data_IF_771607809223
#
_entry.id   IF_771607809223
#
_cell.length_a   1.000
_cell.length_b   1.000
_cell.length_c   1.000
_cell.angle_alpha   90.00
_cell.angle_beta   90.00
_cell.angle_gamma   90.00
#
_symmetry.space_group_name_H-M   'P 1'
#
loop_
_entity.id
_entity.type
_entity.pdbx_description
1 polymer ?
#
# COMPACT_ATOMS: atom_id res chain seq x y z
N UNK A 1 20.35 -4.77 -9.20
CA UNK A 1 19.70 -4.08 -8.83
C UNK A 1 18.19 -4.29 -9.42
N UNK A 2 17.05 -4.66 -8.29
CA UNK A 2 15.84 -5.10 -8.64
C UNK A 2 15.12 -4.10 -9.30
N UNK A 3 13.90 -3.67 -10.45
CA UNK A 3 12.67 -2.82 -9.96
C UNK A 3 12.05 -3.24 -9.68
N UNK A 4 10.98 -2.16 -8.86
CA UNK A 4 9.81 -2.86 -8.00
C UNK A 4 8.94 -2.22 -9.42
N UNK A 5 7.83 -2.99 -10.07
CA UNK A 5 7.03 -3.10 -11.19
C UNK A 5 5.37 -3.58 -10.55
N UNK A 6 4.51 -2.41 -10.93
CA UNK A 6 3.29 -2.84 -10.96
C UNK A 6 2.11 -2.67 -11.93
N UNK A 7 1.38 -2.77 -12.34
CA UNK A 7 0.58 -2.84 -13.45
C UNK A 7 -0.37 -1.55 -12.11
N UNK A 8 -0.34 0.00 -12.42
CA UNK A 8 -0.71 0.80 -11.56
C UNK A 8 -1.94 1.00 -11.89
N UNK A 9 -3.00 0.41 -13.38
CA UNK A 9 -4.16 0.85 -13.42
C UNK A 9 -4.65 -0.61 -12.96
N UNK A 10 -4.15 -1.95 -12.64
CA UNK A 10 -5.16 -3.06 -12.10
C UNK A 10 -5.79 -2.50 -10.64
N UNK A 11 -6.66 -3.73 -10.28
CA UNK A 11 -7.58 -3.56 -9.24
C UNK A 11 -6.44 -4.17 -8.24
N UNK A 12 -6.48 -3.83 -6.90
CA UNK A 12 -5.46 -3.83 -5.88
C UNK A 12 -6.24 -4.31 -4.33
N UNK A 13 -5.86 -4.45 -3.62
CA UNK A 13 -6.08 -5.08 -1.96
C UNK A 13 -5.05 -4.68 -1.27
N UNK A 14 -5.51 -4.07 -0.45
CA UNK A 14 -4.56 -3.71 0.61
C UNK A 14 -5.02 -4.04 1.69
N UNK A 15 -3.78 -4.47 2.79
CA UNK A 15 -4.13 -5.15 3.88
C UNK A 15 -3.06 -4.24 4.39
N UNK A 16 -3.62 -4.16 6.08
CA UNK A 16 -3.03 -3.28 7.08
C UNK A 16 -3.24 -3.81 8.52
N UNK A 17 -2.49 -3.58 9.12
CA UNK A 17 -2.87 -3.73 10.56
C UNK A 17 -3.40 -2.51 10.96
N UNK A 18 -4.21 -3.07 11.98
CA UNK A 18 -5.22 -2.00 12.49
C UNK A 18 -4.91 -2.40 14.34
N UNK A 19 -4.29 -1.99 15.31
CA UNK A 19 -3.61 -1.59 16.55
C UNK A 19 -5.09 -2.24 17.06
N UNK A 20 -5.50 -3.56 17.77
CA UNK A 20 -6.66 -3.22 18.46
C UNK A 20 -6.17 -3.66 19.93
N UNK A 21 -5.26 -2.75 20.07
CA UNK A 21 -4.77 -3.17 21.87
C UNK A 21 -4.21 -4.20 22.41
N UNK A 22 -3.91 -4.96 23.04
CA UNK A 22 -2.94 -5.95 23.63
C UNK A 22 -3.74 -7.43 23.41
N UNK A 23 -4.67 -7.48 22.75
CA UNK A 23 -5.09 -8.71 22.42
C UNK A 23 -4.54 -9.73 20.95
N UNK A 24 -4.57 -10.90 21.52
CA UNK A 24 -3.85 -11.80 20.46
C UNK A 24 -4.13 -11.34 18.85
N UNK A 25 -5.62 -11.57 19.05
CA UNK A 25 -6.05 -11.64 17.48
C UNK A 25 -6.37 -9.88 17.24
N UNK A 26 -4.99 -9.47 16.28
CA UNK A 26 -5.31 -7.95 16.13
C UNK A 26 -5.70 -8.32 14.29
N UNK A 27 -6.77 -7.44 14.45
CA UNK A 27 -7.82 -7.48 13.00
C UNK A 27 -7.28 -7.00 12.20
N UNK A 28 -6.89 -7.38 10.65
CA UNK A 28 -6.36 -7.13 9.58
C UNK A 28 -7.41 -5.88 9.26
N UNK A 29 -6.64 -4.41 8.67
CA UNK A 29 -7.80 -3.87 8.10
C UNK A 29 -7.52 -4.09 5.95
N UNK A 30 -8.42 -4.13 5.82
CA UNK A 30 -8.58 -4.67 4.40
C UNK A 30 -9.46 -3.48 3.49
N UNK A 31 -8.60 -3.13 2.23
CA UNK A 31 -9.32 -2.55 1.72
C UNK A 31 -9.01 -3.10 0.22
N UNK A 32 -10.12 -2.61 -0.67
CA UNK A 32 -10.12 -2.93 -2.36
C UNK A 32 -10.06 -1.61 -2.86
N UNK A 33 -9.77 -1.60 -4.05
CA UNK A 33 -9.34 -0.51 -4.63
C UNK A 33 -9.21 -0.79 -6.30
N UNK A 34 -10.34 0.25 -6.97
CA UNK A 34 -10.18 -0.25 -8.48
C UNK A 34 -8.73 0.06 -8.89
N UNK A 35 -7.96 0.88 -8.43
CA UNK A 35 -6.19 0.85 -9.30
C UNK A 35 -5.14 0.42 -8.02
N UNK A 36 -4.33 -0.21 -8.71
CA UNK A 36 -3.26 -0.12 -7.09
C UNK A 36 -2.54 0.94 -7.36
N UNK A 37 -3.00 2.27 -8.10
CA UNK A 37 -2.59 3.19 -7.75
C UNK A 37 -2.87 4.31 -6.65
N UNK A 38 -4.56 4.00 -6.44
CA UNK A 38 -5.44 4.73 -5.41
C UNK A 38 -5.21 4.09 -4.27
N UNK A 39 -4.56 2.50 -4.38
CA UNK A 39 -4.23 2.25 -2.82
C UNK A 39 -2.37 2.67 -2.73
N UNK A 40 -1.85 2.57 -3.35
CA UNK A 40 -0.52 3.01 -3.33
C UNK A 40 -0.80 4.46 -2.59
N UNK A 41 -1.37 5.21 -3.14
CA UNK A 41 -1.82 6.60 -2.66
C UNK A 41 -2.37 6.51 -1.23
N UNK A 42 -3.40 5.87 -1.07
CA UNK A 42 -4.00 5.42 0.02
C UNK A 42 -2.67 5.66 1.29
N UNK A 43 -2.25 3.98 1.26
CA UNK A 43 -1.44 3.39 2.23
C UNK A 43 -0.37 4.96 1.98
N UNK A 44 0.33 5.35 1.49
CA UNK A 44 1.31 6.58 1.60
C UNK A 44 1.05 7.14 2.79
N UNK A 45 -0.43 7.99 1.95
CA UNK A 45 -0.93 9.15 1.93
C UNK A 45 -2.06 9.44 3.25
N UNK A 46 -2.86 8.67 3.58
CA UNK A 46 -3.85 8.07 4.94
C UNK A 46 -3.69 7.12 5.83
N UNK A 47 -2.90 6.28 5.68
CA UNK A 47 -2.67 5.31 6.30
C UNK A 47 -1.21 6.21 7.70
N UNK A 48 -1.59 6.09 8.85
CA UNK A 48 -0.68 6.23 10.17
C UNK A 48 0.61 5.57 9.80
N UNK A 49 1.59 5.67 10.14
CA UNK A 49 2.94 5.52 9.61
C UNK A 49 2.65 3.54 10.38
N UNK A 50 2.27 3.74 11.14
CA UNK A 50 2.11 2.17 12.32
C UNK A 50 1.78 1.40 11.48
N UNK A 51 0.59 1.88 10.74
CA UNK A 51 -0.03 0.78 9.84
C UNK A 51 0.37 0.53 8.87
N UNK A 52 0.95 1.51 8.09
CA UNK A 52 2.04 1.21 7.03
C UNK A 52 2.74 -0.07 7.13
N UNK A 53 3.30 -0.14 8.00
CA UNK A 53 4.76 -0.70 8.29
C UNK A 53 4.53 -1.67 8.29
N UNK A 54 3.02 -2.46 8.47
CA UNK A 54 2.96 -3.84 8.44
C UNK A 54 2.07 -4.13 7.14
N UNK A 55 1.67 -3.26 6.15
CA UNK A 55 1.18 -3.04 4.99
C UNK A 55 1.43 -4.40 3.94
N UNK A 56 0.50 -4.70 3.29
CA UNK A 56 1.16 -5.81 2.19
C UNK A 56 -0.52 -5.12 1.26
N UNK A 57 0.51 -5.45 -0.24
CA UNK A 57 -0.49 -4.69 -1.04
C UNK A 57 -0.40 -5.81 -2.07
N UNK A 58 -1.52 -6.64 -2.74
CA UNK A 58 -1.63 -7.43 -3.30
C UNK A 58 -2.12 -6.69 -5.37
N UNK A 59 -1.78 -7.05 -6.21
CA UNK A 59 -1.99 -6.71 -7.45
C UNK A 59 -1.93 -8.25 -7.96
N UNK A 60 -2.95 -8.64 -8.83
CA UNK A 60 -2.97 -10.07 -9.17
C UNK A 60 -2.17 -11.09 -8.11
N UNK A 61 -1.19 -11.48 -8.89
CA UNK A 61 -0.43 -12.65 -8.27
C UNK A 61 0.43 -12.02 -7.42
N UNK A 62 0.91 -10.81 -7.51
CA UNK A 62 2.25 -10.62 -7.05
C UNK A 62 1.78 -9.64 -5.30
N UNK A 63 2.81 -9.58 -4.75
CA UNK A 63 2.45 -9.13 -3.28
C UNK A 63 3.58 -8.31 -3.00
N UNK A 64 3.21 -6.52 -2.88
CA UNK A 64 4.22 -6.02 -1.78
C UNK A 64 4.35 -5.28 -0.78
N UNK A 65 5.37 -5.67 0.00
CA UNK A 65 5.63 -4.78 1.45
C UNK A 65 5.87 -3.52 1.15
N UNK A 66 5.61 -2.74 2.48
CA UNK A 66 5.88 -1.55 3.05
C UNK A 66 6.82 -0.63 2.31
N UNK A 67 8.09 -1.26 2.16
CA UNK A 67 8.77 -0.58 1.09
C UNK A 67 8.95 -0.89 0.04
N UNK A 68 7.93 -2.02 -0.37
CA UNK A 68 7.86 -1.69 -2.23
C UNK A 68 7.02 -0.61 -2.41
N UNK A 69 5.55 -0.68 -1.44
CA UNK A 69 4.65 0.73 -1.73
C UNK A 69 5.06 1.64 -1.73
N UNK A 70 6.23 2.25 -1.27
CA UNK A 70 7.33 3.73 -0.97
C UNK A 70 7.55 3.83 -2.25
N UNK A 71 8.11 2.48 -2.89
CA UNK A 71 9.13 2.69 -4.07
C UNK A 71 8.73 2.95 -4.76
N UNK A 72 7.00 2.34 -4.94
CA UNK A 72 5.96 2.47 -6.01
C UNK A 72 5.57 3.71 -5.88
N UNK A 73 5.43 4.40 -4.97
CA UNK A 73 4.60 5.96 -4.94
C UNK A 73 6.05 6.41 -5.71
N UNK A 74 7.02 6.53 -4.95
CA UNK A 74 8.71 7.18 -6.02
C UNK A 74 8.82 7.10 -6.92
N UNK A 75 8.19 6.10 -7.30
CA UNK A 75 8.35 5.74 -8.81
C UNK A 75 7.72 6.76 -9.88
N UNK A 76 8.81 7.17 -10.66
CA UNK A 76 8.30 8.51 -11.96
C UNK A 76 7.39 7.67 -13.32
N UNK A 77 7.09 6.14 -12.53
CA UNK A 77 5.96 5.57 -13.11
C UNK A 77 4.45 5.83 -13.05
N UNK A 78 4.80 6.42 -11.60
CA UNK A 78 3.09 6.30 -10.66
C UNK A 78 2.64 7.52 -11.55
N UNK A 79 1.45 7.08 -11.75
CA UNK A 79 0.02 7.90 -11.88
C UNK A 79 -0.53 8.97 -11.61
N UNK A 80 -0.57 9.12 -10.61
CA UNK A 80 -1.31 10.31 -10.05
C UNK A 80 -0.96 11.19 -9.56
N UNK A 81 -1.18 12.04 -9.35
CA UNK A 81 -0.52 13.43 -8.57
C UNK A 81 -0.25 13.16 -7.13
N UNK A 82 0.63 13.51 -6.61
CA UNK A 82 1.19 13.26 -5.27
C UNK A 82 0.90 14.19 -4.20
N UNK A 83 0.79 13.81 -2.80
CA UNK A 83 0.28 15.26 -2.17
C UNK A 83 1.59 15.10 -2.02
N UNK A 84 2.13 16.59 -0.74
CA UNK A 84 2.90 16.19 -0.01
C UNK A 84 2.89 15.61 1.37
N UNK A 85 4.18 15.40 1.53
CA UNK A 85 3.59 14.12 2.74
C UNK A 85 4.55 14.54 4.12
N UNK A 86 4.38 14.74 5.10
CA UNK A 86 5.12 15.30 5.23
C UNK A 86 4.91 15.59 6.09
#
# INVERSE_FOLDING_TARGET
MKMVNVNYRAEADLYHRVIGGWKTNVPLGYKRFRTAAGAIRFAIEQLPEKFLLGASLEVGDERYNEAEIRQLYDSEAYPLKRHARR
#
